data_IF_145903972301
#
_entry.id   IF_145903972301
#
_cell.length_a   1.000
_cell.length_b   1.000
_cell.length_c   1.000
_cell.angle_alpha   90.00
_cell.angle_beta   90.00
_cell.angle_gamma   90.00
#
_symmetry.space_group_name_H-M   'P 1'
#
loop_
_entity.id
_entity.type
_entity.pdbx_description
1 polymer ?
#
# COMPACT_ATOMS: atom_id res chain seq x y z
N UNK A 1 14.61 -21.80 3.22
CA UNK A 1 15.44 -20.62 2.57
C UNK A 1 14.94 -20.29 1.10
N UNK A 2 14.26 -19.32 0.62
CA UNK A 2 13.92 -18.82 0.00
C UNK A 2 14.91 -18.07 -0.81
N UNK A 3 15.51 -18.55 -1.93
CA UNK A 3 16.74 -18.33 -3.01
C UNK A 3 16.61 -16.55 -2.66
N UNK A 4 18.26 -15.97 -2.44
CA UNK A 4 18.54 -14.48 -2.48
C UNK A 4 17.75 -13.95 -3.92
N UNK A 5 18.02 -14.99 -4.77
CA UNK A 5 17.78 -14.14 -6.33
C UNK A 5 15.88 -14.05 -7.05
N UNK A 6 15.23 -15.46 -5.70
CA UNK A 6 13.85 -14.68 -6.04
C UNK A 6 13.35 -13.28 -5.32
N UNK A 7 13.89 -12.36 -4.29
CA UNK A 7 13.10 -11.63 -3.85
C UNK A 7 14.07 -10.76 -4.80
N UNK A 8 14.95 -10.71 -5.02
CA UNK A 8 15.81 -9.49 -6.02
C UNK A 8 14.75 -9.01 -7.00
N UNK A 9 14.57 -10.16 -8.05
CA UNK A 9 13.66 -10.25 -9.04
C UNK A 9 12.56 -9.78 -8.54
N UNK A 10 11.45 -10.08 -7.39
CA UNK A 10 10.55 -9.36 -7.32
C UNK A 10 10.68 -8.37 -7.01
N UNK A 11 11.68 -7.56 -5.96
CA UNK A 11 11.84 -6.19 -5.96
C UNK A 11 12.12 -5.55 -7.07
N UNK A 12 13.12 -6.16 -7.93
CA UNK A 12 13.08 -5.41 -9.76
C UNK A 12 12.04 -5.49 -10.32
N UNK A 13 11.04 -6.26 -10.41
CA UNK A 13 9.76 -6.06 -10.88
C UNK A 13 8.72 -5.07 -10.23
N UNK A 14 8.83 -4.38 -8.74
CA UNK A 14 7.97 -3.92 -8.12
C UNK A 14 8.37 -2.48 -8.63
N UNK A 15 10.31 -2.59 -9.18
CA UNK A 15 10.31 -1.24 -8.83
C UNK A 15 10.08 -1.16 -10.33
N UNK A 16 10.47 -1.77 -11.39
CA UNK A 16 9.55 -2.01 -12.44
C UNK A 16 8.25 -1.38 -12.68
N UNK A 17 7.27 -1.82 -12.33
CA UNK A 17 5.97 -1.63 -12.40
C UNK A 17 5.92 -0.23 -11.52
N UNK A 18 6.75 0.29 -10.70
CA UNK A 18 6.56 1.74 -10.15
C UNK A 18 6.70 2.86 -11.03
N UNK A 19 8.22 2.33 -12.13
CA UNK A 19 8.24 3.59 -12.75
C UNK A 19 7.66 3.59 -14.25
N UNK A 20 6.39 2.46 -14.40
CA UNK A 20 5.80 2.58 -15.37
C UNK A 20 4.17 3.05 -15.00
N UNK A 21 3.86 2.62 -13.79
CA UNK A 21 2.92 3.32 -13.22
C UNK A 21 1.64 4.08 -14.23
N UNK A 22 0.61 3.68 -14.39
CA UNK A 22 -0.38 4.52 -14.90
C UNK A 22 -1.73 4.03 -14.54
N UNK A 23 -2.84 4.79 -14.82
CA UNK A 23 -4.09 4.41 -14.26
C UNK A 23 -4.82 5.11 -15.60
N UNK A 24 -5.43 3.80 -15.70
CA UNK A 24 -5.96 4.54 -16.90
C UNK A 24 -7.10 5.33 -17.10
N UNK A 25 -7.94 5.66 -17.99
CA UNK A 25 -9.24 6.42 -17.51
C UNK A 25 -10.46 5.83 -16.86
N UNK A 26 -10.71 4.28 -17.88
CA UNK A 26 -11.65 3.78 -17.61
C UNK A 26 -11.71 2.89 -16.15
N UNK A 27 -10.38 2.90 -15.43
CA UNK A 27 -10.32 2.23 -14.07
C UNK A 27 -11.11 3.40 -13.27
N UNK A 28 -10.38 4.39 -13.71
CA UNK A 28 -10.86 5.62 -12.48
C UNK A 28 -12.52 5.78 -13.02
N UNK A 29 -12.73 5.82 -13.85
CA UNK A 29 -14.40 5.87 -13.84
C UNK A 29 -15.71 4.91 -13.05
N UNK A 30 -14.80 3.36 -13.91
CA UNK A 30 -15.17 2.15 -12.46
C UNK A 30 -14.98 2.80 -11.30
N UNK A 31 -14.27 3.18 -10.87
CA UNK A 31 -14.15 3.75 -9.44
C UNK A 31 -14.86 4.63 -8.83
N UNK A 32 -15.41 5.77 -9.81
CA UNK A 32 -16.25 6.90 -9.82
C UNK A 32 -17.74 5.99 -9.20
N UNK A 33 -17.47 4.68 -10.14
CA UNK A 33 -19.41 4.45 -9.93
C UNK A 33 -19.29 3.75 -8.70
N UNK A 34 -18.17 3.20 -7.97
CA UNK A 34 -17.91 2.63 -6.79
C UNK A 34 -17.68 3.34 -5.36
N UNK A 35 -16.87 4.08 -5.87
CA UNK A 35 -16.21 4.98 -4.39
C UNK A 35 -17.11 6.16 -4.16
N UNK A 36 -17.18 6.71 -3.11
CA UNK A 36 -17.83 8.51 -2.52
C UNK A 36 -16.79 8.67 -2.93
N UNK A 37 -17.70 10.35 -3.12
CA UNK A 37 -16.70 11.08 -3.49
C UNK A 37 -15.07 12.12 -2.92
N UNK A 38 -15.58 11.30 -1.43
CA UNK A 38 -14.44 11.67 -0.60
C UNK A 38 -13.26 10.03 -1.30
N UNK A 39 -13.88 8.98 -0.72
CA UNK A 39 -12.65 7.84 -0.96
C UNK A 39 -11.92 8.31 -2.44
N UNK A 40 -12.76 8.74 -3.52
CA UNK A 40 -12.12 9.31 -4.90
C UNK A 40 -11.30 10.19 -5.46
N UNK A 41 -11.72 11.53 -3.69
CA UNK A 41 -10.28 12.88 -3.51
C UNK A 41 -9.25 11.93 -2.84
N UNK A 42 -9.44 10.86 -1.92
CA UNK A 42 -8.44 10.31 -1.16
C UNK A 42 -7.33 9.47 -2.58
N UNK A 43 -8.26 9.14 -3.54
CA UNK A 43 -7.20 7.60 -4.09
C UNK A 43 -6.31 8.87 -5.25
N UNK A 44 -7.58 10.08 -5.60
CA UNK A 44 -6.81 10.79 -6.57
C UNK A 44 -5.67 11.59 -5.95
N UNK A 45 -5.02 12.00 -4.42
CA UNK A 45 -4.65 12.52 -3.76
C UNK A 45 -3.38 11.43 -3.57
N UNK A 46 -3.35 9.90 -3.90
CA UNK A 46 -1.87 9.79 -3.77
C UNK A 46 -1.30 9.27 -4.79
N UNK A 47 0.19 9.28 -4.72
CA UNK A 47 1.11 8.83 -5.99
C UNK A 47 0.63 8.31 -6.69
N UNK A 48 0.94 8.54 -8.15
CA UNK A 48 0.48 7.76 -9.09
C UNK A 48 0.60 6.39 -8.90
N UNK A 49 1.85 5.94 -8.47
CA UNK A 49 2.56 4.62 -7.82
C UNK A 49 1.49 3.66 -7.15
N UNK A 50 1.25 4.12 -6.18
CA UNK A 50 0.55 4.15 -5.07
C UNK A 50 -0.76 3.84 -5.39
N UNK A 51 -1.59 4.57 -6.23
CA UNK A 51 -2.91 4.68 -6.93
C UNK A 51 -2.80 3.19 -7.99
N UNK A 52 -1.71 2.84 -8.67
CA UNK A 52 -1.69 1.40 -9.78
C UNK A 52 -1.18 0.21 -8.49
N UNK A 53 -0.89 0.67 -7.68
CA UNK A 53 -0.23 -0.86 -6.47
C UNK A 53 -1.82 -0.73 -5.97
N UNK A 54 -2.43 0.24 -5.26
CA UNK A 54 -3.70 -0.01 -4.76
C UNK A 54 -4.83 -0.38 -5.86
N UNK A 55 -4.98 -0.37 -7.18
CA UNK A 55 -5.81 -0.52 -8.08
C UNK A 55 -5.39 -2.29 -8.25
N UNK A 56 -3.89 -2.85 -8.61
CA UNK A 56 -3.48 -4.20 -8.82
C UNK A 56 -4.03 -5.09 -7.52
N UNK A 57 -3.61 -4.47 -6.24
CA UNK A 57 -4.41 -5.16 -5.26
C UNK A 57 -6.00 -5.26 -4.95
N UNK A 58 -6.40 -4.33 -5.72
CA UNK A 58 -7.86 -4.90 -5.87
C UNK A 58 -8.40 -5.66 -6.72
N UNK A 59 -7.56 -5.00 -7.87
CA UNK A 59 -8.29 -6.86 -9.13
C UNK A 59 -7.68 -7.42 -8.53
N UNK A 60 -6.64 -7.92 -7.75
CA UNK A 60 -6.22 -9.31 -7.51
C UNK A 60 -7.10 -10.11 -6.08
N UNK A 61 -7.88 -9.25 -5.19
CA UNK A 61 -8.73 -9.44 -4.05
C UNK A 61 -9.97 -9.84 -4.47
N UNK A 62 -10.53 -8.95 -6.07
CA UNK A 62 -11.84 -9.82 -6.94
C UNK A 62 -11.07 -10.70 -7.69
N UNK A 63 -10.31 -11.12 -8.03
CA UNK A 63 -9.91 -12.33 -8.99
C UNK A 63 -9.71 -13.57 -7.64
N UNK A 64 -9.41 -13.46 -6.76
CA UNK A 64 -9.63 -14.49 -5.51
C UNK A 64 -10.98 -14.35 -5.06
N UNK A 65 -12.04 -13.79 -5.75
CA UNK A 65 -13.69 -13.80 -5.54
C UNK A 65 -13.94 -13.35 -4.23
N UNK A 66 -13.21 -12.08 -4.07
CA UNK A 66 -13.64 -11.38 -2.57
C UNK A 66 -14.46 -9.84 -3.16
N UNK A 67 -16.23 -10.03 -2.88
CA UNK A 67 -16.97 -8.87 -2.80
C UNK A 67 -17.03 -8.12 -1.71
N UNK A 68 -16.19 -8.67 -0.20
CA UNK A 68 -15.71 -7.84 0.96
C UNK A 68 -15.68 -5.97 0.55
N UNK A 69 -16.73 -5.19 0.82
CA UNK A 69 -16.31 -3.76 0.34
C UNK A 69 -15.37 -3.28 1.28
N UNK A 70 -15.50 -3.73 2.66
CA UNK A 70 -14.55 -3.29 3.58
C UNK A 70 -12.80 -3.61 3.62
N UNK A 71 -12.73 -5.02 3.03
CA UNK A 71 -11.14 -5.31 2.25
C UNK A 71 -11.05 -5.21 0.95
N UNK A 72 -11.98 -4.96 0.11
CA UNK A 72 -11.79 -4.23 -1.30
C UNK A 72 -10.77 -2.57 -0.64
N UNK A 73 -11.82 -1.98 -0.31
CA UNK A 73 -11.40 -0.84 0.35
C UNK A 73 -9.96 -0.77 1.22
N UNK A 74 -9.89 -1.36 1.87
CA UNK A 74 -8.31 -1.50 3.10
C UNK A 74 -7.30 -1.83 1.43
N UNK A 75 -7.53 -3.09 0.44
CA UNK A 75 -6.50 -3.25 -0.71
C UNK A 75 -6.53 -1.91 -1.55
N UNK A 76 -7.15 -1.15 -1.84
CA UNK A 76 -6.91 0.05 -2.21
C UNK A 76 -6.58 1.31 -1.38
N UNK A 77 -6.22 1.33 -0.57
CA UNK A 77 -5.96 2.49 0.44
C UNK A 77 -4.63 2.18 1.20
N UNK A 78 -4.67 0.85 1.84
CA UNK A 78 -3.18 0.33 2.43
C UNK A 78 -1.84 1.37 2.30
N UNK A 79 -1.74 1.56 1.32
CA UNK A 79 -0.54 2.93 1.21
C UNK A 79 -1.06 4.64 1.08
N UNK A 80 -1.86 4.85 1.51
CA UNK A 80 -2.39 6.25 0.82
C UNK A 80 -1.83 7.33 2.09
N UNK A 81 -1.23 6.72 2.78
CA UNK A 81 -0.16 7.36 3.99
C UNK A 81 1.20 7.84 3.99
N UNK A 82 1.83 6.96 2.91
CA UNK A 82 3.20 7.27 2.62
C UNK A 82 2.98 8.24 2.07
N UNK A 83 1.81 9.08 0.59
CA UNK A 83 2.19 10.29 0.41
C UNK A 83 2.94 10.66 -0.69
N UNK A 84 3.68 12.31 -1.10
CA UNK A 84 3.95 12.78 -2.33
C UNK A 84 5.75 12.72 -1.75
N UNK A 85 6.32 12.81 -0.48
CA UNK A 85 7.20 12.75 -0.08
C UNK A 85 8.33 11.77 -0.11
N UNK A 86 7.52 10.50 -0.22
CA UNK A 86 8.09 8.91 -0.41
C UNK A 86 8.98 9.11 -2.23
N UNK A 87 10.07 9.14 -2.21
CA UNK A 87 11.03 9.47 -3.24
C UNK A 87 10.88 7.01 -3.10
N UNK A 88 11.45 7.10 -4.28
CA UNK A 88 11.97 5.81 -4.86
C UNK A 88 12.99 5.20 -4.20
N UNK A 89 14.40 5.95 -4.05
CA UNK A 89 15.53 5.54 -3.02
C UNK A 89 14.61 5.05 -1.82
N UNK A 90 13.72 5.75 -1.14
CA UNK A 90 13.28 5.68 0.65
C UNK A 90 12.87 4.20 0.19
N UNK A 91 12.19 4.11 -0.64
CA UNK A 91 11.06 2.70 -0.45
C UNK A 91 12.78 1.55 -1.19
N UNK A 92 13.55 1.75 -2.00
CA UNK A 92 14.48 0.93 -1.52
C UNK A 92 15.21 0.66 -0.12
N UNK A 93 16.08 1.96 0.18
CA UNK A 93 16.24 2.24 1.95
C UNK A 93 15.69 1.40 2.89
N UNK A 94 14.28 1.53 2.74
CA UNK A 94 13.23 0.56 3.14
C UNK A 94 13.54 -0.91 3.47
N UNK A 95 13.22 -1.35 2.04
CA UNK A 95 13.17 -2.99 1.87
C UNK A 95 14.56 -3.19 2.05
N UNK A 96 16.01 -2.63 1.87
CA UNK A 96 17.03 -3.10 2.58
C UNK A 96 17.17 -2.97 3.96
N UNK A 97 16.62 -2.10 4.34
CA UNK A 97 16.57 -1.94 5.94
C UNK A 97 15.62 -3.44 6.76
N UNK A 98 14.89 -3.93 5.96
CA UNK A 98 14.16 -4.58 6.29
C UNK A 98 15.07 -6.65 6.79
N UNK A 99 15.71 -6.49 5.53
CA UNK A 99 16.46 -7.13 5.24
C UNK A 99 17.78 -7.01 5.80
N UNK A 100 18.46 -5.87 6.31
CA UNK A 100 19.57 -5.74 6.11
C UNK A 100 19.67 -5.98 8.07
N UNK A 101 18.21 -5.12 8.71
CA UNK A 101 18.25 -4.72 10.10
C UNK A 101 18.41 -3.41 10.23
N UNK A 102 18.02 -3.01 11.66
CA UNK A 102 18.17 -1.76 12.74
C UNK A 102 18.85 -0.56 12.19
N UNK A 103 20.11 -0.93 11.39
CA UNK A 103 21.17 -0.58 11.30
C UNK A 103 21.45 0.16 10.04
N UNK A 104 20.39 -0.67 9.15
CA UNK A 104 20.54 -0.01 7.68
C UNK A 104 19.18 1.36 7.32
N UNK A 105 18.27 1.41 8.51
CA UNK A 105 17.50 2.09 8.17
C UNK A 105 17.59 3.24 9.01
N UNK A 106 18.64 2.92 10.28
CA UNK A 106 19.27 4.22 10.95
C UNK A 106 20.19 5.33 10.06
N UNK A 107 20.84 4.34 9.23
CA UNK A 107 21.77 5.18 8.28
C UNK A 107 21.02 5.55 6.91
N UNK A 108 19.82 5.06 6.33
CA UNK A 108 19.12 5.90 5.84
C UNK A 108 18.68 7.15 6.13
N UNK A 109 17.83 7.05 7.47
CA UNK A 109 17.90 8.07 8.05
C UNK A 109 18.29 9.06 8.57
N UNK A 110 19.72 9.16 8.22
CA UNK A 110 20.78 10.27 8.07
C UNK A 110 21.28 10.57 6.96
N UNK A 111 20.50 10.26 5.71
CA UNK A 111 20.92 11.00 4.42
C UNK A 111 19.71 12.30 4.02
N UNK A 112 19.99 12.87 3.65
CA UNK A 112 18.83 13.90 3.24
C UNK A 112 17.39 13.93 3.01
N UNK A 113 16.94 14.43 3.51
CA UNK A 113 15.46 13.81 4.02
C UNK A 113 14.66 12.46 3.97
N UNK A 114 16.33 11.63 4.90
CA UNK A 114 15.74 10.32 5.53
C UNK A 114 15.13 9.89 6.44
N UNK A 115 15.14 10.76 7.19
CA UNK A 115 14.50 10.76 8.67
C UNK A 115 12.80 11.03 8.71
N UNK A 116 12.45 11.77 7.58
CA UNK A 116 11.00 12.16 7.69
C UNK A 116 10.82 11.10 7.04
N UNK A 117 11.70 10.57 5.96
CA UNK A 117 10.95 9.48 5.14
C UNK A 117 10.45 8.17 5.66
N UNK A 118 11.65 7.48 6.58
CA UNK A 118 11.95 6.51 7.29
C UNK A 118 10.76 6.54 8.24
N UNK A 119 10.87 7.50 9.05
CA UNK A 119 9.43 7.72 10.65
C UNK A 119 7.69 7.59 9.32
N UNK A 120 7.56 8.40 8.55
CA UNK A 120 6.49 8.35 7.65
C UNK A 120 6.09 6.80 6.63
N UNK A 121 7.51 6.22 6.66
CA UNK A 121 7.28 4.75 6.32
C UNK A 121 7.26 3.98 7.11
N UNK A 122 7.54 3.73 8.05
CA UNK A 122 7.34 2.94 9.02
C UNK A 122 5.57 2.99 10.01
N UNK A 123 4.92 4.40 9.93
CA UNK A 123 3.95 4.89 10.54
C UNK A 123 2.77 5.00 9.55
N UNK A 124 2.85 4.64 8.05
CA UNK A 124 2.24 4.60 7.24
C UNK A 124 1.09 4.12 7.46
N UNK A 125 0.55 2.72 7.69
CA UNK A 125 -0.39 2.00 8.25
C UNK A 125 -1.72 2.79 9.10
N UNK A 126 -0.70 3.25 10.06
CA UNK A 126 -1.63 4.29 10.88
C UNK A 126 -2.13 5.30 10.10
N UNK A 127 -1.70 5.66 9.64
CA UNK A 127 -1.59 7.30 8.59
C UNK A 127 -2.84 6.39 7.58
N UNK A 128 -2.61 6.03 7.26
CA UNK A 128 -3.27 4.95 5.28
C UNK A 128 -5.05 5.14 6.32
N UNK A 129 -4.91 4.24 7.55
CA UNK A 129 -6.42 3.81 8.59
C UNK A 129 -6.81 5.51 8.15
N UNK A 130 -5.98 6.25 9.08
CA UNK A 130 -6.76 8.07 9.37
C UNK A 130 -7.29 8.17 8.49
N UNK A 131 -6.71 8.37 6.83
CA UNK A 131 -7.01 8.82 5.79
C UNK A 131 -8.03 7.90 5.53
N UNK A 132 -8.61 6.66 5.34
CA UNK A 132 -9.42 6.16 4.72
C UNK A 132 -10.50 6.20 5.58
N UNK A 133 -10.35 6.10 7.43
CA UNK A 133 -11.70 6.41 8.26
C UNK A 133 -11.92 8.09 7.82
N UNK A 134 -11.21 9.47 7.41
CA UNK A 134 -11.56 10.92 7.24
C UNK A 134 -12.44 10.58 5.78
N UNK A 135 -11.81 9.75 4.48
CA UNK A 135 -12.63 9.80 3.39
C UNK A 135 -13.83 8.91 4.01
N UNK A 136 -14.43 8.38 4.93
CA UNK A 136 -15.73 7.28 4.99
C UNK A 136 -15.51 5.78 4.80
N UNK A 137 -14.40 5.76 4.94
CA UNK A 137 -14.24 4.00 5.05
C UNK A 137 -14.88 3.44 6.33
N UNK A 138 -15.36 2.49 6.79
CA UNK A 138 -15.61 1.53 7.90
C UNK A 138 -14.47 1.49 9.30
N UNK A 139 -14.83 1.31 10.36
CA UNK A 139 -13.30 1.15 11.11
C UNK A 139 -13.11 -0.18 10.52
N UNK A 140 -13.71 -1.17 10.67
CA UNK A 140 -12.55 -2.45 9.84
C UNK A 140 -12.13 -2.68 8.36
N UNK A 141 -12.29 -1.20 7.61
CA UNK A 141 -11.64 -1.29 6.47
C UNK A 141 -10.06 -0.65 7.27
N UNK A 142 -10.31 0.20 8.62
CA UNK A 142 -9.09 0.88 8.72
C UNK A 142 -8.28 -0.13 9.80
N UNK A 143 -9.20 -1.33 10.47
CA UNK A 143 -8.16 -2.26 10.98
C UNK A 143 -7.51 -3.32 10.39
N UNK A 144 -8.32 -3.62 8.82
CA UNK A 144 -7.46 -4.15 7.88
C UNK A 144 -6.31 -3.46 7.58
N UNK A 145 -5.77 -2.10 7.44
CA UNK A 145 -5.14 -1.00 6.68
C UNK A 145 -3.82 -1.22 7.52
N UNK A 146 -3.81 -0.68 9.15
CA UNK A 146 -3.28 -1.14 10.57
C UNK A 146 -2.59 -2.39 10.57
N UNK A 147 -3.54 -3.72 10.29
CA UNK A 147 -3.19 -5.39 10.48
C UNK A 147 -3.39 -5.25 12.30
N UNK A 148 -4.11 -4.85 12.80
CA UNK A 148 -4.94 -4.33 14.29
C UNK A 148 -6.06 -4.96 14.13
N UNK A 149 -6.88 -6.10 12.67
CA UNK A 149 -7.84 -6.53 12.26
C UNK A 149 -8.19 -7.75 13.64
N UNK A 150 -9.68 -7.86 14.10
CA UNK A 150 -9.76 -8.69 15.38
C UNK A 150 -10.08 -10.28 14.36
N UNK A 151 -9.65 -11.51 15.91
CA UNK A 151 -9.23 -12.58 14.86
C UNK A 151 -10.48 -12.50 14.50
N UNK A 152 -11.64 -12.44 14.38
CA UNK A 152 -12.48 -12.64 13.37
C UNK A 152 -12.71 -12.65 11.56
N UNK A 153 -11.31 -10.93 11.33
CA UNK A 153 -10.99 -10.77 10.17
C UNK A 153 -9.74 -11.60 9.83
N UNK A 154 -9.05 -12.43 10.88
CA UNK A 154 -8.28 -12.83 10.35
C UNK A 154 -7.73 -12.92 8.53
N UNK A 155 -8.72 -14.22 8.55
CA UNK A 155 -9.30 -14.61 6.86
C UNK A 155 -8.96 -13.30 5.80
N UNK A 156 -9.34 -12.08 6.37
CA UNK A 156 -9.48 -11.01 5.73
C UNK A 156 -8.43 -10.63 5.55
N UNK A 157 -7.95 -10.46 6.60
CA UNK A 157 -6.20 -9.80 6.60
C UNK A 157 -5.22 -10.74 5.75
N UNK A 158 -5.40 -12.01 6.06
CA UNK A 158 -4.42 -13.19 5.07
C UNK A 158 -4.53 -12.71 3.90
N UNK A 159 -6.03 -12.28 3.26
CA UNK A 159 -6.11 -12.49 1.72
C UNK A 159 -5.65 -11.12 1.30
N UNK A 160 -5.60 -9.74 2.21
CA UNK A 160 -4.93 -8.35 1.79
C UNK A 160 -3.52 -8.77 1.76
N UNK A 161 -2.84 -9.53 2.55
CA UNK A 161 -1.53 -9.16 3.02
C UNK A 161 -0.97 -10.35 1.54
N UNK A 162 -1.54 -11.23 0.98
CA UNK A 162 -1.59 -12.24 -0.05
C UNK A 162 -1.66 -10.80 -1.44
N UNK A 163 -2.74 -10.27 -1.58
CA UNK A 163 -2.69 -10.00 -2.66
C UNK A 163 -2.02 -8.76 -2.30
N UNK A 164 -1.20 -8.12 -1.39
CA UNK A 164 -0.53 -7.40 -1.72
C UNK A 164 1.32 -7.48 -1.65
N UNK A 165 1.57 -8.72 -1.50
CA UNK A 165 2.58 -9.55 -1.78
C UNK A 165 3.00 -9.57 -3.51
N UNK A 166 1.78 -10.22 -3.76
CA UNK A 166 1.91 -10.42 -5.61
C UNK A 166 1.26 -9.28 -6.37
N UNK A 167 1.06 -8.46 -5.77
CA UNK A 167 1.13 -7.32 -6.45
C UNK A 167 2.06 -6.60 -6.41
#
# INVERSE_FOLDING_TARGET
MGSSRSWWASKARQLGRHLVARVAPGERVELAGWLTPAQLSLFDGMPLADRRHGLDVLGRLRALGSDDRDLLLAGLFHDAGKGPSIRLWHRVAWSLGERLGPWAHRLAARLPGGGGAMARLRDHSDRSAALALAAGCGPRSAGLIRGDAPLADAAAAALLHAADEAS
#
